data_IF_387253622799
#
_entry.id   IF_387253622799
#
_cell.length_a   1.000
_cell.length_b   1.000
_cell.length_c   1.000
_cell.angle_alpha   90.00
_cell.angle_beta   90.00
_cell.angle_gamma   90.00
#
_symmetry.space_group_name_H-M   'P 1'
#
loop_
_entity.id
_entity.type
_entity.pdbx_description
1 polymer ?
#
# COMPACT_ATOMS: atom_id res chain seq x y z
N UNK A 1 25.59 6.96 -5.19
CA UNK A 1 25.89 7.93 -4.48
C UNK A 1 27.12 8.18 -3.77
N UNK A 2 27.99 9.14 -3.38
CA UNK A 2 28.95 9.68 -2.55
C UNK A 2 28.35 10.11 -1.24
N UNK A 3 28.48 9.85 -0.06
CA UNK A 3 28.14 10.50 1.51
C UNK A 3 28.24 12.31 0.89
N UNK A 4 28.38 12.50 -0.06
CA UNK A 4 29.13 14.04 -0.18
C UNK A 4 27.74 14.13 -0.78
N UNK A 5 27.12 14.08 -2.27
CA UNK A 5 25.97 13.97 -3.07
C UNK A 5 24.85 13.70 -2.12
N UNK A 6 24.80 12.99 -1.27
CA UNK A 6 23.96 12.96 -0.88
C UNK A 6 23.37 14.36 0.29
N UNK A 7 24.27 15.08 0.39
CA UNK A 7 24.16 16.52 1.30
C UNK A 7 24.20 17.35 0.45
N UNK A 8 24.08 17.05 -1.13
CA UNK A 8 24.18 18.21 -1.60
C UNK A 8 22.58 18.15 -2.70
N UNK A 9 21.77 17.10 -2.19
CA UNK A 9 20.58 16.76 -2.44
C UNK A 9 19.76 17.86 -1.74
N UNK A 10 18.16 18.59 -2.71
CA UNK A 10 17.62 19.23 -1.82
C UNK A 10 16.63 18.62 -0.70
N UNK A 11 16.90 17.57 -1.41
CA UNK A 11 16.03 17.33 0.72
C UNK A 11 16.42 17.66 1.45
N UNK A 12 18.04 17.23 1.81
CA UNK A 12 19.19 17.92 2.82
C UNK A 12 18.75 19.46 3.13
N UNK A 13 18.34 19.78 2.14
CA UNK A 13 18.48 21.75 2.24
C UNK A 13 17.43 21.87 2.42
N UNK A 14 16.14 21.08 2.42
CA UNK A 14 14.88 21.51 3.22
C UNK A 14 14.73 21.37 4.81
N UNK A 15 15.65 20.67 5.62
CA UNK A 15 15.80 20.07 6.73
C UNK A 15 17.42 21.16 7.80
N UNK A 16 18.32 21.34 6.63
CA UNK A 16 19.72 21.56 7.08
C UNK A 16 19.81 22.95 6.47
N UNK A 17 19.93 24.34 6.82
CA UNK A 17 20.47 25.59 6.39
C UNK A 17 21.86 25.11 5.81
N UNK A 18 22.25 26.57 4.90
CA UNK A 18 23.81 26.35 4.20
C UNK A 18 24.87 25.96 5.00
N UNK A 19 24.53 27.22 6.19
CA UNK A 19 25.78 27.29 6.87
C UNK A 19 25.69 25.40 8.14
N UNK A 20 24.89 25.01 7.87
CA UNK A 20 24.55 23.85 8.55
C UNK A 20 25.49 22.82 7.85
N UNK A 21 24.63 22.43 6.45
CA UNK A 21 25.19 21.91 5.28
C UNK A 21 26.57 21.39 5.34
N UNK A 22 27.47 23.29 5.16
CA UNK A 22 28.77 23.87 5.13
C UNK A 22 29.53 22.65 6.60
N UNK A 23 29.17 23.01 8.14
CA UNK A 23 29.70 22.70 9.01
C UNK A 23 29.71 20.78 9.17
N UNK A 24 28.33 20.15 8.55
CA UNK A 24 28.33 18.85 8.43
C UNK A 24 29.32 18.46 7.27
N UNK A 25 29.88 19.03 6.13
CA UNK A 25 30.78 18.57 4.98
C UNK A 25 31.87 18.75 6.04
N UNK A 26 32.51 19.62 6.71
CA UNK A 26 33.32 19.91 7.17
C UNK A 26 34.23 19.01 8.35
N UNK A 27 32.63 18.34 8.70
CA UNK A 27 33.15 17.64 10.08
C UNK A 27 33.51 16.13 9.14
N UNK A 28 33.03 15.75 8.46
CA UNK A 28 32.94 14.54 7.44
C UNK A 28 34.29 14.51 6.90
N UNK A 29 34.64 15.54 6.17
CA UNK A 29 35.84 15.70 5.65
C UNK A 29 37.58 15.23 6.82
N UNK A 30 37.03 15.65 8.20
CA UNK A 30 37.76 15.61 9.00
C UNK A 30 37.95 16.80 9.14
N UNK A 31 38.27 18.04 8.72
CA UNK A 31 38.63 19.04 9.07
C UNK A 31 37.95 19.49 10.49
N UNK A 32 39.10 20.66 10.92
CA UNK A 32 38.78 20.79 12.70
C UNK A 32 37.42 21.85 12.35
N UNK A 33 36.41 22.04 12.76
CA UNK A 33 35.37 23.11 13.24
C UNK A 33 35.84 24.25 14.23
N UNK A 34 35.48 25.37 13.96
CA UNK A 34 35.80 26.40 14.90
C UNK A 34 34.03 26.34 16.11
N UNK A 35 34.58 26.61 17.15
CA UNK A 35 33.56 26.64 18.12
C UNK A 35 32.21 27.15 18.11
N UNK A 36 32.01 28.20 16.79
CA UNK A 36 30.70 28.23 16.79
C UNK A 36 29.85 27.12 16.17
N UNK A 37 30.78 26.77 14.90
CA UNK A 37 30.60 25.39 14.08
C UNK A 37 30.47 24.38 14.91
N UNK A 38 30.99 24.14 16.13
CA UNK A 38 30.84 22.92 16.90
C UNK A 38 29.58 22.91 17.84
N UNK A 39 29.28 24.25 18.28
CA UNK A 39 27.92 24.58 19.09
C UNK A 39 26.54 24.21 18.29
N UNK A 40 26.96 24.64 16.58
CA UNK A 40 25.82 24.69 15.76
C UNK A 40 25.73 23.04 15.53
N UNK A 41 26.58 22.25 15.41
CA UNK A 41 26.66 20.39 15.13
C UNK A 41 26.08 20.02 16.25
N UNK A 42 26.24 20.60 17.64
CA UNK A 42 25.75 19.68 18.64
C UNK A 42 24.13 19.88 19.05
N UNK A 43 23.95 21.29 18.91
CA UNK A 43 22.44 22.04 19.32
C UNK A 43 21.77 22.06 18.09
N UNK A 44 22.06 21.93 16.97
CA UNK A 44 21.00 22.11 15.91
C UNK A 44 21.17 20.55 14.86
N UNK A 45 22.21 20.56 14.60
CA UNK A 45 22.37 19.54 13.25
C UNK A 45 21.76 18.33 14.19
N UNK A 46 22.49 18.03 15.01
CA UNK A 46 22.15 16.45 15.41
C UNK A 46 20.99 16.51 16.33
N UNK A 47 20.42 17.16 16.99
CA UNK A 47 18.94 16.94 16.82
C UNK A 47 17.79 17.00 15.90
N UNK A 48 18.12 17.75 14.56
CA UNK A 48 17.33 17.44 13.45
C UNK A 48 17.15 15.81 12.93
N UNK A 49 18.82 15.75 12.92
CA UNK A 49 19.09 14.27 11.96
C UNK A 49 18.24 13.43 12.56
N UNK A 50 18.57 13.40 14.11
CA UNK A 50 17.99 12.54 14.67
C UNK A 50 16.42 12.40 14.99
N UNK A 51 15.96 13.42 14.66
CA UNK A 51 14.66 13.93 14.79
C UNK A 51 14.25 13.29 13.41
N UNK A 52 14.75 13.41 12.14
CA UNK A 52 14.70 12.86 10.47
C UNK A 52 14.64 11.25 11.15
N UNK A 53 15.39 10.96 11.59
CA UNK A 53 15.71 9.65 11.58
C UNK A 53 14.72 8.60 12.36
N UNK A 54 14.23 9.20 13.19
CA UNK A 54 13.03 8.57 14.39
C UNK A 54 11.94 9.08 13.45
N UNK A 55 11.55 9.79 12.90
CA UNK A 55 10.21 10.37 11.70
C UNK A 55 10.11 9.31 10.33
N UNK A 56 11.80 8.83 9.94
CA UNK A 56 11.57 7.83 8.76
C UNK A 56 11.48 6.39 9.48
N UNK A 57 12.10 5.97 10.32
CA UNK A 57 11.78 4.74 11.05
C UNK A 57 10.18 4.43 11.84
N UNK A 58 9.49 5.22 11.95
CA UNK A 58 8.49 5.25 12.66
C UNK A 58 6.90 5.42 11.75
N UNK A 59 7.16 5.92 10.50
CA UNK A 59 6.17 6.07 9.72
C UNK A 59 5.67 6.72 9.62
N UNK A 60 5.78 7.85 10.75
CA UNK A 60 5.27 9.29 11.14
C UNK A 60 4.36 10.15 10.42
N UNK A 61 5.75 10.24 9.23
CA UNK A 61 6.00 11.54 8.08
C UNK A 61 4.96 10.57 7.41
N UNK A 62 4.30 9.68 6.84
CA UNK A 62 3.05 8.93 6.22
C UNK A 62 2.05 9.24 7.13
N UNK A 63 1.74 8.99 8.25
CA UNK A 63 0.71 9.49 8.69
C UNK A 63 0.40 10.88 9.07
N UNK A 64 1.44 11.83 8.86
CA UNK A 64 0.95 13.29 9.12
C UNK A 64 0.51 13.67 7.39
N UNK A 65 1.26 13.28 6.70
CA UNK A 65 0.87 13.24 4.95
C UNK A 65 -0.01 12.61 4.59
N UNK A 66 -0.87 12.14 5.28
CA UNK A 66 -2.27 11.54 4.93
C UNK A 66 -3.42 12.01 5.03
N UNK A 67 -3.16 12.68 3.23
CA UNK A 67 -4.36 13.30 3.03
C UNK A 67 -5.72 12.41 3.20
N UNK A 68 -6.22 13.43 4.54
CA UNK A 68 -7.73 12.38 4.95
C UNK A 68 -8.70 12.90 3.96
N UNK A 69 -8.82 13.48 2.64
CA UNK A 69 -9.20 13.95 1.63
C UNK A 69 -9.34 13.06 0.17
N UNK A 70 -8.68 12.15 0.28
CA UNK A 70 -8.78 10.85 -0.60
C UNK A 70 -10.13 10.43 -0.54
N UNK A 71 -11.21 11.07 -1.36
CA UNK A 71 -12.30 10.68 -2.21
C UNK A 71 -12.62 9.36 -2.53
N UNK A 72 -12.98 8.73 -1.91
CA UNK A 72 -13.89 7.03 -2.39
C UNK A 72 -14.11 7.04 -3.72
N UNK A 73 -14.78 8.57 -4.63
CA UNK A 73 -15.26 9.15 -5.61
C UNK A 73 -14.38 8.43 -6.92
N UNK A 74 -13.08 8.70 -6.34
CA UNK A 74 -11.98 8.40 -6.91
C UNK A 74 -11.81 6.78 -7.73
N UNK A 75 -12.13 5.88 -6.69
CA UNK A 75 -11.74 4.69 -6.72
C UNK A 75 -13.65 4.24 -7.71
N UNK A 76 -14.85 4.50 -6.93
CA UNK A 76 -16.22 4.46 -7.72
C UNK A 76 -15.72 4.73 -9.00
N UNK A 77 -15.06 6.01 -9.61
CA UNK A 77 -14.98 6.14 -10.82
C UNK A 77 -13.54 5.20 -11.82
N UNK A 78 -12.71 5.04 -10.74
CA UNK A 78 -11.75 3.57 -11.54
C UNK A 78 -12.92 1.89 -11.80
N UNK A 79 -13.50 2.01 -10.73
CA UNK A 79 -13.99 0.50 -10.91
C UNK A 79 -14.99 0.53 -12.00
N UNK A 80 -16.03 1.73 -12.02
CA UNK A 80 -16.57 1.69 -13.16
C UNK A 80 -15.53 2.05 -14.77
N UNK A 81 -14.89 2.49 -15.16
CA UNK A 81 -13.48 2.08 -16.00
C UNK A 81 -13.43 0.98 -16.53
N UNK A 82 -12.84 0.38 -14.76
CA UNK A 82 -12.60 -1.63 -15.01
C UNK A 82 -13.50 -2.27 -15.29
N UNK A 83 -15.00 -2.03 -15.54
CA UNK A 83 -15.73 -2.84 -15.91
C UNK A 83 -16.71 -3.15 -14.70
N UNK A 84 -16.88 -2.34 -13.13
CA UNK A 84 -18.08 -2.94 -11.96
C UNK A 84 -18.09 -1.54 -12.30
N UNK A 85 -19.69 -1.16 -12.55
CA UNK A 85 -20.40 -0.14 -12.73
C UNK A 85 -20.91 -0.11 -11.07
N UNK A 86 -20.82 0.85 -9.76
CA UNK A 86 -21.62 0.56 -8.83
C UNK A 86 -22.84 1.43 -9.25
N UNK A 87 -23.89 0.93 -8.25
CA UNK A 87 -25.33 1.40 -8.56
C UNK A 87 -25.41 2.81 -8.92
N UNK A 88 -24.22 3.61 -7.79
CA UNK A 88 -24.69 4.92 -7.42
C UNK A 88 -23.72 6.01 -7.66
N UNK A 89 -23.67 6.52 -8.97
CA UNK A 89 -23.18 8.03 -8.71
C UNK A 89 -23.08 8.13 -10.52
N UNK A 90 -22.98 10.15 -11.29
CA UNK A 90 -22.84 10.55 -12.29
C UNK A 90 -21.61 10.39 -12.30
N UNK A 91 -20.99 9.90 -13.28
CA UNK A 91 -19.54 9.81 -13.48
C UNK A 91 -18.94 11.33 -13.66
N UNK A 92 -19.05 11.52 -12.49
CA UNK A 92 -17.55 12.54 -11.99
C UNK A 92 -15.91 12.20 -13.05
N UNK A 93 -15.17 13.11 -13.76
CA UNK A 93 -14.04 12.74 -14.38
C UNK A 93 -13.03 12.60 -13.24
N UNK A 94 -12.25 11.33 -13.18
CA UNK A 94 -11.33 11.38 -11.79
C UNK A 94 -10.19 10.88 -12.51
N UNK A 95 -8.59 10.96 -12.32
CA UNK A 95 -7.40 10.67 -12.37
C UNK A 95 -7.32 9.24 -12.60
N UNK A 96 -7.10 8.17 -13.57
CA UNK A 96 -7.18 7.06 -13.26
C UNK A 96 -5.70 6.59 -13.11
N UNK A 97 -5.76 5.26 -12.31
CA UNK A 97 -4.70 5.05 -11.49
C UNK A 97 -4.90 3.40 -12.41
N UNK A 98 -3.65 2.66 -12.63
CA UNK A 98 -3.68 1.60 -13.30
C UNK A 98 -4.35 0.49 -12.47
N UNK A 99 -4.73 -0.50 -12.48
CA UNK A 99 -5.51 -1.59 -11.68
C UNK A 99 -4.85 -1.99 -10.66
N UNK A 100 -3.65 -2.72 -10.88
CA UNK A 100 -2.62 -2.94 -9.64
C UNK A 100 -3.39 -1.90 -8.67
N UNK A 101 -2.64 -0.82 -8.97
CA UNK A 101 -2.86 0.08 -7.87
C UNK A 101 -4.28 0.68 -7.62
N UNK A 102 -4.94 0.20 -7.92
CA UNK A 102 -6.76 0.53 -7.87
C UNK A 102 -7.02 -1.00 -6.53
N UNK A 103 -6.28 -1.67 -6.80
CA UNK A 103 -6.80 -2.98 -6.22
C UNK A 103 -5.85 -2.71 -5.17
N UNK A 104 -4.76 -2.56 -4.84
CA UNK A 104 -3.88 -2.30 -3.41
C UNK A 104 -4.59 -0.74 -2.50
N UNK A 105 -5.10 0.35 -3.32
CA UNK A 105 -5.76 1.17 -2.77
C UNK A 105 -7.00 1.04 -2.07
N UNK A 106 -7.44 -0.13 -2.72
CA UNK A 106 -8.60 -0.82 -2.05
C UNK A 106 -8.30 -1.59 -0.91
N UNK A 107 -7.45 -2.25 -0.89
CA UNK A 107 -7.11 -3.17 -0.08
C UNK A 107 -6.14 -2.26 1.12
N UNK A 108 -5.73 -1.20 0.94
CA UNK A 108 -4.46 -1.01 2.08
C UNK A 108 -5.33 0.46 2.70
N UNK A 109 -6.32 1.12 1.66
CA UNK A 109 -7.15 2.43 2.05
C UNK A 109 -8.12 2.56 2.06
N UNK A 110 -8.91 1.68 1.18
CA UNK A 110 -10.51 1.63 1.72
C UNK A 110 -10.93 0.31 1.85
N UNK A 111 -10.60 -0.34 2.46
CA UNK A 111 -11.09 -1.99 2.74
C UNK A 111 -12.94 -1.92 2.64
N UNK A 112 -13.45 -1.55 1.96
CA UNK A 112 -14.98 -1.59 2.52
C UNK A 112 -15.28 -3.07 1.47
N UNK A 113 -16.18 -3.61 2.15
CA UNK A 113 -16.71 -4.62 1.87
C UNK A 113 -17.08 -4.59 0.23
N UNK A 114 -17.88 -3.97 -0.24
CA UNK A 114 -18.59 -3.62 -1.55
C UNK A 114 -16.99 -3.47 -2.25
N UNK A 115 -16.07 -2.28 -2.30
CA UNK A 115 -14.99 -2.66 -2.89
C UNK A 115 -14.26 -3.76 -3.35
N UNK A 116 -13.67 -4.57 -1.85
CA UNK A 116 -13.53 -5.84 -1.96
C UNK A 116 -13.64 -6.95 -3.19
N UNK A 117 -15.16 -6.74 -2.66
CA UNK A 117 -16.11 -7.89 -3.38
C UNK A 117 -16.13 -7.24 -5.25
N UNK A 118 -15.39 -6.31 -5.18
CA UNK A 118 -15.22 -6.15 -6.89
C UNK A 118 -13.89 -7.00 -7.25
N UNK A 119 -12.88 -6.69 -6.40
CA UNK A 119 -11.57 -6.37 -7.31
C UNK A 119 -11.20 -8.27 -8.05
N UNK A 120 -12.23 -9.18 -7.58
CA UNK A 120 -12.22 -10.59 -8.72
C UNK A 120 -12.73 -10.43 -10.06
N UNK A 121 -13.87 -9.79 -9.93
CA UNK A 121 -14.03 -9.00 -11.63
C UNK A 121 -13.48 -8.40 -12.48
N UNK A 122 -12.76 -7.17 -11.50
CA UNK A 122 -11.76 -6.50 -11.94
C UNK A 122 -10.34 -7.44 -12.49
N UNK A 123 -9.71 -8.04 -11.88
CA UNK A 123 -8.63 -9.25 -12.24
C UNK A 123 -9.15 -10.13 -13.28
N UNK A 124 -10.69 -10.55 -13.25
CA UNK A 124 -11.25 -11.42 -14.66
C UNK A 124 -11.00 -10.52 -15.80
N UNK A 125 -11.58 -9.39 -15.72
CA UNK A 125 -12.01 -8.33 -16.98
C UNK A 125 -11.07 -7.76 -17.72
N UNK A 126 -9.52 -8.08 -16.81
CA UNK A 126 -8.51 -7.33 -17.12
C UNK A 126 -7.17 -7.77 -17.09
N UNK A 127 -6.49 -7.80 -18.09
CA UNK A 127 -4.79 -8.22 -17.95
C UNK A 127 -4.09 -7.70 -17.01
N UNK A 128 -4.14 -8.34 -15.77
CA UNK A 128 -3.15 -7.95 -14.88
C UNK A 128 -1.49 -7.66 -15.01
N UNK A 129 -0.65 -7.33 -14.48
CA UNK A 129 0.81 -7.65 -14.25
C UNK A 129 0.84 -7.91 -12.69
N UNK A 130 1.64 -9.05 -12.94
CA UNK A 130 1.69 -10.00 -11.93
C UNK A 130 2.90 -9.35 -11.34
N UNK A 131 4.19 -9.06 -11.64
CA UNK A 131 5.22 -8.51 -11.23
C UNK A 131 4.92 -7.10 -10.24
N UNK A 132 4.36 -6.08 -10.84
CA UNK A 132 3.76 -4.81 -10.42
C UNK A 132 2.86 -5.05 -9.02
N UNK A 133 1.79 -6.00 -9.34
CA UNK A 133 0.92 -6.69 -7.94
C UNK A 133 1.30 -6.92 -6.90
N UNK A 134 2.52 -8.15 -7.27
CA UNK A 134 3.42 -8.51 -6.21
C UNK A 134 4.34 -7.60 -5.99
N UNK A 135 4.65 -6.49 -6.41
CA UNK A 135 5.55 -5.31 -5.76
C UNK A 135 4.81 -4.52 -4.81
N UNK A 136 3.41 -4.71 -4.87
CA UNK A 136 2.89 -3.78 -4.28
C UNK A 136 2.23 -4.39 -3.32
N UNK A 137 2.41 -5.40 -3.19
CA UNK A 137 1.34 -6.11 -2.39
C UNK A 137 2.62 -6.70 -1.21
N UNK A 138 3.90 -6.43 -1.55
CA UNK A 138 4.77 -6.53 -0.50
C UNK A 138 4.90 -5.71 0.15
N UNK A 139 4.75 -3.99 -0.59
CA UNK A 139 5.40 -3.26 -0.17
C UNK A 139 4.32 -2.62 0.65
N UNK A 140 2.68 -2.93 0.61
CA UNK A 140 1.54 -2.78 1.61
C UNK A 140 1.51 -3.43 2.54
N UNK A 141 2.26 -5.06 2.69
CA UNK A 141 1.90 -5.85 3.77
C UNK A 141 0.45 -6.71 3.65
N UNK A 142 0.01 -6.78 2.13
CA UNK A 142 -0.78 -7.18 1.64
C UNK A 142 -0.95 -8.31 0.85
N UNK A 143 0.12 -9.28 1.06
CA UNK A 143 -0.14 -10.59 0.43
C UNK A 143 -0.86 -11.56 0.38
N UNK A 144 -1.57 -11.61 1.25
CA UNK A 144 -2.67 -12.40 1.76
C UNK A 144 -3.47 -12.61 1.69
N UNK A 145 -4.05 -10.93 1.93
CA UNK A 145 -5.27 -10.49 0.80
C UNK A 145 -5.46 -10.46 -0.92
N UNK A 146 -4.22 -10.45 -1.45
CA UNK A 146 -3.84 -10.80 -2.95
C UNK A 146 -4.00 -11.77 -3.51
N UNK A 147 -3.55 -12.99 -2.45
CA UNK A 147 -3.92 -14.66 -2.90
C UNK A 147 -4.75 -15.09 -2.97
N UNK A 148 -5.94 -14.49 -1.46
CA UNK A 148 -7.23 -15.32 -1.66
C UNK A 148 -8.01 -14.63 -2.92
N UNK A 149 -7.78 -13.02 -3.07
CA UNK A 149 -9.07 -12.39 -4.08
C UNK A 149 -8.20 -12.81 -5.73
N UNK A 150 -6.92 -13.56 -5.79
CA UNK A 150 -6.78 -13.86 -7.11
C UNK A 150 -7.14 -15.53 -7.18
N UNK A 151 -6.91 -16.43 -5.51
CA UNK A 151 -7.73 -17.79 -5.57
C UNK A 151 -9.32 -17.42 -5.94
N UNK A 152 -9.74 -16.39 -5.50
CA UNK A 152 -11.38 -16.20 -6.01
C UNK A 152 -11.86 -15.91 -7.23
N UNK A 153 -10.65 -15.49 -7.81
CA UNK A 153 -10.74 -15.10 -9.30
C UNK A 153 -10.74 -16.21 -10.52
N UNK A 154 -9.86 -17.08 -10.46
CA UNK A 154 -9.23 -18.06 -10.56
C UNK A 154 -10.86 -19.59 -10.21
N UNK A 155 -11.22 -18.97 -9.17
CA UNK A 155 -12.15 -20.17 -8.86
C UNK A 155 -13.71 -19.92 -9.89
N UNK A 156 -13.49 -18.13 -10.03
CA UNK A 156 -15.08 -18.09 -10.60
C UNK A 156 -14.32 -18.36 -12.27
N UNK A 157 -13.32 -17.88 -13.07
CA UNK A 157 -12.59 -18.13 -13.94
C UNK A 157 -11.14 -18.57 -14.52
N UNK A 158 -10.88 -19.47 -14.69
CA UNK A 158 -9.84 -19.88 -14.82
C UNK A 158 -9.18 -19.29 -16.03
N UNK A 159 -7.48 -18.73 -15.50
CA UNK A 159 -6.53 -17.61 -16.11
C UNK A 159 -5.06 -18.40 -15.67
N UNK A 160 -4.76 -19.15 -16.80
CA UNK A 160 -3.30 -19.80 -16.82
C UNK A 160 -2.53 -18.73 -16.61
N UNK A 161 -2.26 -17.68 -16.44
CA UNK A 161 -1.42 -17.18 -16.95
C UNK A 161 -1.02 -15.91 -14.98
N UNK A 162 -1.81 -16.31 -14.41
CA UNK A 162 -1.72 -15.67 -12.66
C UNK A 162 -1.80 -17.09 -12.11
N UNK A 163 -1.39 -18.50 -12.34
CA UNK A 163 -1.42 -19.52 -11.80
C UNK A 163 -0.47 -19.58 -10.86
N UNK A 164 0.82 -19.22 -11.16
CA UNK A 164 2.40 -19.13 -10.74
C UNK A 164 2.21 -17.74 -10.15
N UNK A 165 1.80 -16.50 -9.86
CA UNK A 165 1.53 -15.30 -9.24
C UNK A 165 0.84 -16.45 -7.64
N UNK A 166 -0.43 -17.08 -8.04
CA UNK A 166 -1.38 -17.58 -6.69
C UNK A 166 -0.15 -18.48 -6.19
N UNK A 167 0.51 -19.48 -6.78
CA UNK A 167 1.39 -20.65 -6.39
C UNK A 167 2.41 -19.74 -5.26
N UNK A 168 3.48 -18.49 -6.16
CA UNK A 168 4.21 -18.14 -4.81
C UNK A 168 3.78 -16.81 -4.19
N UNK A 169 2.35 -16.72 -4.14
CA UNK A 169 1.59 -16.59 -2.59
C UNK A 169 1.54 -16.83 -1.83
N UNK A 170 0.80 -18.43 -2.41
CA UNK A 170 0.43 -19.38 -1.24
C UNK A 170 1.66 -19.98 -0.71
N UNK A 171 3.43 -20.26 -1.41
CA UNK A 171 4.24 -20.30 -0.70
C UNK A 171 4.85 -19.66 0.42
N UNK A 172 4.40 -18.00 0.21
CA UNK A 172 5.19 -17.13 0.41
C UNK A 172 4.81 -16.39 1.84
N UNK A 173 3.10 -16.70 2.10
CA UNK A 173 1.98 -16.45 2.69
C UNK A 173 2.60 -15.66 3.94
N UNK A 174 1.95 -14.78 4.57
CA UNK A 174 2.40 -14.35 5.92
C UNK A 174 1.70 -14.88 7.14
N UNK A 175 2.43 -15.18 8.12
CA UNK A 175 1.79 -16.31 8.85
C UNK A 175 0.74 -15.56 9.95
N UNK A 176 1.25 -14.04 10.41
CA UNK A 176 0.81 -13.05 10.85
C UNK A 176 -0.80 -12.82 10.43
N UNK A 177 -2.35 -13.20 11.52
CA UNK A 177 -3.88 -12.83 11.11
C UNK A 177 -3.86 -11.47 10.83
N UNK A 178 -4.52 -11.07 9.44
CA UNK A 178 -5.05 -10.05 9.59
C UNK A 178 -6.61 -9.71 8.63
N UNK A 179 -7.16 -8.84 8.79
CA UNK A 179 -8.24 -8.29 8.62
C UNK A 179 -8.07 -7.60 7.18
N UNK A 180 -9.18 -8.62 6.23
CA UNK A 180 -9.56 -8.54 4.51
C UNK A 180 -10.44 -7.08 4.66
N UNK A 181 -11.27 -7.12 5.63
CA UNK A 181 -12.12 -5.65 5.83
C UNK A 181 -12.28 -5.35 6.91
N UNK A 182 -12.35 -3.92 7.81
CA UNK A 182 -12.39 -3.85 8.68
C UNK A 182 -13.59 -4.17 9.34
N UNK A 183 -13.29 -4.77 11.53
CA UNK A 183 -14.27 -5.61 11.91
C UNK A 183 -13.64 -6.09 13.37
N UNK A 184 -15.08 -6.71 13.94
CA UNK A 184 -14.98 -7.00 14.91
C UNK A 184 -13.58 -8.23 15.20
N UNK A 185 -12.54 -8.51 16.06
CA UNK A 185 -11.82 -9.32 15.84
C UNK A 185 -12.77 -10.59 16.58
N UNK A 186 -13.45 -10.52 17.64
CA UNK A 186 -13.68 -11.61 18.32
C UNK A 186 -14.85 -12.38 17.98
N UNK A 187 -15.52 -11.77 17.01
CA UNK A 187 -16.59 -11.82 16.34
C UNK A 187 -16.35 -13.22 15.09
N UNK A 188 -15.30 -11.92 14.22
CA UNK A 188 -14.92 -12.54 12.78
C UNK A 188 -13.58 -13.92 13.11
N UNK A 189 -12.71 -13.68 14.50
CA UNK A 189 -12.59 -15.13 14.26
C UNK A 189 -13.22 -16.43 14.18
N UNK A 190 -14.46 -16.26 14.82
CA UNK A 190 -14.85 -17.60 14.96
C UNK A 190 -15.90 -17.65 13.76
N UNK A 191 -16.63 -16.60 12.91
CA UNK A 191 -16.93 -16.69 11.90
C UNK A 191 -16.48 -16.20 10.40
N UNK A 192 -15.51 -16.51 10.34
CA UNK A 192 -14.76 -16.14 9.27
C UNK A 192 -14.70 -17.37 8.43
N UNK A 193 -15.61 -17.57 7.05
CA UNK A 193 -15.22 -18.75 6.28
C UNK A 193 -13.43 -19.67 6.34
N UNK A 194 -14.00 -20.71 6.48
CA UNK A 194 -12.59 -21.45 5.99
C UNK A 194 -11.61 -21.40 5.25
N UNK A 195 -11.94 -20.67 3.88
CA UNK A 195 -10.82 -20.10 3.05
C UNK A 195 -10.21 -18.71 2.94
N UNK A 196 -11.20 -18.04 3.74
CA UNK A 196 -10.93 -16.79 4.10
C UNK A 196 -9.66 -17.20 5.31
N UNK A 197 -9.85 -18.04 5.83
CA UNK A 197 -8.86 -18.39 7.09
C UNK A 197 -7.36 -19.26 6.69
N UNK A 198 -7.71 -20.00 5.94
CA UNK A 198 -6.20 -20.53 5.00
C UNK A 198 -5.70 -19.46 4.33
N UNK A 199 -6.02 -18.50 3.80
CA UNK A 199 -4.89 -17.12 4.12
C UNK A 199 -4.63 -16.74 5.14
N UNK A 200 -5.24 -16.68 6.17
CA UNK A 200 -4.61 -16.23 7.50
C UNK A 200 -5.54 -14.61 8.05
N UNK A 201 -6.53 -14.96 7.45
CA UNK A 201 -7.30 -13.35 7.05
C UNK A 201 -8.69 -13.61 7.77
N UNK A 202 -9.13 -12.79 8.46
CA UNK A 202 -10.52 -12.47 8.88
C UNK A 202 -11.74 -11.20 8.82
N UNK A 203 -12.75 -12.54 7.55
CA UNK A 203 -13.66 -11.63 7.49
C UNK A 203 -14.84 -12.23 6.86
N UNK A 204 -16.13 -11.72 6.41
CA UNK A 204 -17.41 -12.46 6.29
C UNK A 204 -17.31 -12.47 4.81
N UNK A 205 -16.56 -13.14 3.67
CA UNK A 205 -16.42 -13.14 2.65
C UNK A 205 -17.08 -14.48 1.84
N UNK A 206 -18.21 -15.12 1.42
CA UNK A 206 -18.51 -15.92 1.21
C UNK A 206 -18.26 -16.19 -0.77
N UNK A 207 -17.86 -17.63 -0.48
CA UNK A 207 -17.83 -17.89 -2.16
C UNK A 207 -19.22 -17.40 -3.16
N UNK A 208 -20.54 -18.08 -2.93
CA UNK A 208 -21.46 -17.54 -2.87
C UNK A 208 -21.85 -16.02 -3.53
N UNK A 209 -21.43 -15.38 -2.79
CA UNK A 209 -21.62 -13.60 -3.10
C UNK A 209 -20.59 -13.25 -4.18
N UNK A 210 -19.53 -13.67 -4.18
CA UNK A 210 -18.45 -13.21 -5.43
C UNK A 210 -19.11 -14.15 -6.57
N UNK A 211 -19.78 -15.05 -6.79
CA UNK A 211 -20.17 -15.98 -7.36
C UNK A 211 -21.14 -15.11 -8.20
N UNK A 212 -22.30 -15.19 -7.34
CA UNK A 212 -23.51 -14.03 -7.42
C UNK A 212 -23.11 -12.50 -8.07
N UNK A 213 -22.15 -12.04 -7.93
CA UNK A 213 -21.66 -10.64 -8.32
C UNK A 213 -20.76 -10.79 -9.64
N UNK A 214 -20.33 -11.97 -10.15
CA UNK A 214 -19.85 -12.27 -11.02
C UNK A 214 -20.47 -12.69 -12.13
N UNK A 215 -21.92 -13.75 -11.72
CA UNK A 215 -22.96 -13.52 -13.04
C UNK A 215 -23.26 -12.31 -13.36
N UNK A 216 -23.50 -10.65 -12.74
CA UNK A 216 -24.12 -10.15 -13.12
C UNK A 216 -23.37 -9.39 -14.14
N UNK A 217 -21.99 -8.82 -13.59
CA UNK A 217 -20.89 -8.51 -14.47
C UNK A 217 -19.66 -9.45 -15.42
N UNK A 218 -19.73 -10.16 -15.33
CA UNK A 218 -18.96 -11.42 -16.37
C UNK A 218 -19.91 -11.40 -17.37
#
# INVERSE_FOLDING_TARGET
>A
MTKLQALKHEAVRKILGKVEVETVIKKMEGRKLKQTERNYLYRSIRPKLVAAGILAQENILEEINKDNREDASAIEYNLSRYGYEMISLKKKKGKIIPIEELIVKILAKFPTARFIESIPVLIIKNRIDKFKLLELASNYGIKNKIGYLLETALMIKPMDYLKDLLSYCYSNRDDEVSFLAEGDYEFLSKKSPARVRKWKLLGRFFDEDFIKNAKVYL
#
